data_IF_049994080856
#
_entry.id   IF_049994080856
#
_cell.length_a   1.000
_cell.length_b   1.000
_cell.length_c   1.000
_cell.angle_alpha   90.00
_cell.angle_beta   90.00
_cell.angle_gamma   90.00
#
_symmetry.space_group_name_H-M   'P 1'
#
loop_
_entity.id
_entity.type
_entity.pdbx_description
1 polymer ?
#
# COMPACT_ATOMS: atom_id res chain seq x y z
N UNK A 1 -15.66 -7.12 25.92
CA UNK A 1 -15.88 -5.59 25.25
C UNK A 1 -15.65 -5.58 24.41
N UNK A 2 -16.16 -5.11 23.30
CA UNK A 2 -15.76 -4.28 21.76
C UNK A 2 -14.53 -3.30 21.92
N UNK A 3 -13.75 -3.61 21.81
CA UNK A 3 -12.58 -2.66 21.45
C UNK A 3 -12.56 -1.60 20.51
N UNK A 4 -13.02 -1.58 19.44
CA UNK A 4 -13.06 -0.71 18.33
C UNK A 4 -13.73 0.12 18.54
N UNK A 5 -14.70 0.37 19.55
CA UNK A 5 -15.50 1.43 19.64
C UNK A 5 -15.05 1.99 21.23
N UNK A 6 -14.23 1.86 21.62
CA UNK A 6 -14.16 2.56 23.02
C UNK A 6 -13.84 4.08 22.76
N UNK A 7 -14.10 4.81 23.64
CA UNK A 7 -13.55 6.12 23.48
C UNK A 7 -13.85 6.95 24.53
N UNK A 8 -13.32 8.23 25.17
CA UNK A 8 -13.74 8.89 26.14
C UNK A 8 -13.00 7.98 27.13
N UNK A 9 -13.60 7.96 28.25
CA UNK A 9 -13.06 7.65 29.75
C UNK A 9 -12.55 5.96 29.33
N UNK A 10 -13.57 5.52 28.54
CA UNK A 10 -13.58 4.17 28.82
C UNK A 10 -12.16 3.34 28.13
N UNK A 11 -11.79 3.84 26.94
CA UNK A 11 -10.60 4.26 26.07
C UNK A 11 -9.37 4.49 26.92
N UNK A 12 -9.32 5.58 27.78
CA UNK A 12 -8.44 6.11 28.62
C UNK A 12 -8.25 4.98 30.07
N UNK A 13 -9.08 4.52 30.79
CA UNK A 13 -8.96 3.41 31.35
C UNK A 13 -8.62 1.88 30.91
N UNK A 14 -8.39 1.62 29.86
CA UNK A 14 -7.62 0.52 29.08
C UNK A 14 -6.41 0.84 28.66
N UNK A 15 -5.92 2.23 28.59
CA UNK A 15 -4.77 2.38 28.58
C UNK A 15 -3.53 2.58 29.60
N UNK A 16 -4.21 3.16 30.94
CA UNK A 16 -4.02 3.29 31.91
C UNK A 16 -3.46 1.70 32.55
N UNK A 17 -4.49 0.73 32.58
CA UNK A 17 -4.12 -0.63 32.68
C UNK A 17 -3.07 -1.27 31.95
N UNK A 18 -3.24 -1.08 30.74
CA UNK A 18 -2.41 -1.92 30.25
C UNK A 18 -0.78 -0.93 30.33
N UNK A 19 -0.63 -0.16 30.55
CA UNK A 19 0.52 1.16 31.24
C UNK A 19 1.21 0.16 32.11
N UNK A 20 0.31 0.38 33.13
CA UNK A 20 0.52 -0.45 34.54
C UNK A 20 0.93 -1.41 34.58
N UNK A 21 0.22 -2.20 33.17
CA UNK A 21 0.82 -3.68 32.87
C UNK A 21 2.21 -4.11 32.67
N UNK A 22 2.66 -2.54 31.87
CA UNK A 22 3.24 -2.60 30.47
C UNK A 22 5.02 -2.62 31.38
N UNK A 23 5.52 -3.91 31.11
CA UNK A 23 7.44 -3.91 31.71
C UNK A 23 8.19 -4.59 30.32
N UNK A 24 9.04 -3.89 30.05
CA UNK A 24 9.80 -3.88 29.22
C UNK A 24 11.23 -5.00 29.19
N UNK A 25 10.82 -5.81 29.60
CA UNK A 25 12.27 -7.50 29.35
C UNK A 25 12.86 -6.89 30.55
N UNK A 26 12.55 -6.76 31.79
CA UNK A 26 13.67 -6.11 32.83
C UNK A 26 14.98 -5.09 32.70
N UNK A 27 14.57 -3.84 31.18
CA UNK A 27 15.33 -2.95 31.23
C UNK A 27 14.45 -1.40 31.76
N UNK A 28 13.61 -1.61 31.45
CA UNK A 28 12.44 -0.23 32.12
C UNK A 28 11.04 -0.78 32.48
N UNK A 29 10.57 -0.16 33.42
CA UNK A 29 9.10 -0.09 34.10
C UNK A 29 8.51 1.46 33.79
N UNK A 30 6.75 1.10 33.41
CA UNK A 30 5.91 2.30 33.58
C UNK A 30 5.14 2.23 35.12
N UNK A 31 5.67 3.39 35.75
CA UNK A 31 5.72 3.50 37.10
C UNK A 31 4.08 5.18 36.93
N UNK A 32 3.44 5.46 38.49
CA UNK A 32 2.98 6.34 38.41
C UNK A 32 2.16 6.84 37.17
N UNK A 33 1.38 6.04 36.54
CA UNK A 33 0.17 5.81 35.89
C UNK A 33 -0.92 6.86 37.21
N UNK A 34 -1.42 7.76 36.36
CA UNK A 34 -2.43 8.79 36.79
C UNK A 34 -3.43 8.91 35.69
N UNK A 35 -4.62 9.52 35.98
CA UNK A 35 -5.82 10.13 34.83
C UNK A 35 -5.68 11.57 35.06
N UNK A 36 -6.71 11.88 34.31
CA UNK A 36 -7.18 13.28 33.70
C UNK A 36 -6.42 14.33 34.39
N UNK A 37 -4.74 14.52 34.84
CA UNK A 37 -4.21 15.34 35.69
C UNK A 37 -4.25 16.76 34.88
N UNK A 38 -4.13 18.03 35.90
CA UNK A 38 -3.78 19.22 35.33
C UNK A 38 -2.37 19.06 35.20
N UNK A 39 -2.28 19.90 33.94
CA UNK A 39 -0.91 20.73 34.04
C UNK A 39 -0.99 22.01 33.36
N UNK A 40 -0.86 23.06 34.61
CA UNK A 40 -0.67 24.36 33.74
C UNK A 40 -2.59 24.42 34.11
N UNK A 41 -2.70 25.19 32.86
CA UNK A 41 -4.14 25.74 32.36
C UNK A 41 -4.98 24.31 31.68
N UNK A 42 -4.33 23.42 31.23
CA UNK A 42 -4.91 22.38 30.48
C UNK A 42 -4.59 20.73 31.40
N UNK A 43 -5.62 19.80 30.23
CA UNK A 43 -5.79 18.37 31.12
C UNK A 43 -5.49 17.80 30.24
N UNK A 44 -4.37 16.87 30.72
CA UNK A 44 -3.58 15.41 30.36
C UNK A 44 -4.90 14.56 30.47
N UNK A 45 -4.63 13.35 29.58
CA UNK A 45 -5.68 11.98 30.02
C UNK A 45 -4.68 11.27 30.79
N UNK A 46 -3.74 11.01 30.64
CA UNK A 46 -2.92 10.47 31.67
C UNK A 46 -1.43 10.77 31.21
N UNK A 47 -0.73 10.78 33.03
CA UNK A 47 0.48 11.22 33.16
C UNK A 47 1.27 9.98 33.74
N UNK A 48 2.49 9.43 32.98
CA UNK A 48 3.37 7.93 34.22
C UNK A 48 4.54 8.74 34.34
N UNK A 49 5.18 7.95 34.67
CA UNK A 49 7.08 7.50 34.47
C UNK A 49 7.70 6.60 33.81
N UNK A 50 8.33 6.84 32.91
CA UNK A 50 9.05 5.45 32.71
C UNK A 50 10.35 5.46 33.42
N UNK A 51 10.63 4.49 34.05
CA UNK A 51 11.74 4.55 35.00
C UNK A 51 12.88 2.96 34.44
N UNK A 52 13.97 3.42 33.95
CA UNK A 52 15.13 2.54 33.91
C UNK A 52 15.98 1.37 35.15
N UNK A 53 15.97 0.52 34.69
CA UNK A 53 17.27 -0.13 35.70
C UNK A 53 18.48 0.91 36.31
N UNK A 54 18.93 1.46 34.98
CA UNK A 54 19.71 2.95 35.48
C UNK A 54 19.27 4.04 36.39
N UNK A 55 17.92 3.84 36.87
CA UNK A 55 17.43 5.12 37.49
C UNK A 55 17.02 6.15 37.15
N UNK A 56 17.00 6.19 35.55
CA UNK A 56 16.37 7.28 34.60
C UNK A 56 14.67 7.59 34.76
N UNK A 57 14.71 8.54 35.08
CA UNK A 57 13.18 8.63 35.26
C UNK A 57 12.47 9.43 33.75
N UNK A 58 11.98 9.55 33.36
CA UNK A 58 11.66 9.98 32.48
C UNK A 58 9.79 10.43 32.50
N UNK A 59 9.25 11.67 32.63
CA UNK A 59 7.84 11.71 33.05
C UNK A 59 7.24 11.66 31.17
N UNK A 60 5.81 10.90 31.51
CA UNK A 60 5.65 10.73 29.95
C UNK A 60 4.10 11.97 30.31
N UNK A 61 3.44 12.64 29.29
CA UNK A 61 2.22 13.12 29.24
C UNK A 61 1.26 12.56 27.77
N UNK A 62 0.29 11.87 27.83
CA UNK A 62 -0.19 11.21 27.06
C UNK A 62 -1.86 11.68 26.82
N UNK A 63 -2.22 11.99 25.72
CA UNK A 63 -3.07 12.21 25.30
C UNK A 63 -4.12 10.77 24.67
N UNK A 64 -5.01 10.96 24.82
CA UNK A 64 -5.81 9.27 24.64
C UNK A 64 -6.69 9.71 23.19
N UNK A 65 -6.81 9.42 22.29
CA UNK A 65 -7.62 9.26 21.08
C UNK A 65 -8.30 8.20 20.16
N UNK A 66 -9.42 7.94 20.28
CA UNK A 66 -9.97 6.68 19.19
C UNK A 66 -9.88 7.29 18.09
N UNK A 67 -8.97 7.38 16.92
CA UNK A 67 -9.14 8.10 15.22
C UNK A 67 -8.06 6.92 14.35
N UNK A 68 -8.88 7.11 13.21
CA UNK A 68 -8.46 6.44 12.27
C UNK A 68 -7.69 7.11 11.24
N UNK A 69 -8.17 8.69 10.83
CA UNK A 69 -7.48 9.87 10.40
C UNK A 69 -6.54 10.36 11.07
N UNK A 70 -5.25 10.32 9.86
CA UNK A 70 -4.22 10.95 10.05
C UNK A 70 -3.86 12.24 10.29
N UNK A 71 -4.67 12.91 10.03
CA UNK A 71 -4.87 14.61 10.47
C UNK A 71 -5.51 14.63 11.63
N UNK A 72 -5.77 13.71 12.44
CA UNK A 72 -6.36 13.93 13.57
C UNK A 72 -5.13 13.35 14.67
N UNK A 73 -4.14 12.38 14.21
CA UNK A 73 -3.13 12.25 14.71
C UNK A 73 -1.97 13.17 14.64
N UNK A 74 -1.71 14.04 13.81
CA UNK A 74 -1.22 15.38 13.84
C UNK A 74 -1.84 16.19 14.29
N UNK A 75 -3.14 16.39 14.54
CA UNK A 75 -3.77 17.40 15.41
C UNK A 75 -3.17 17.25 16.81
N UNK A 76 -3.32 15.79 17.27
CA UNK A 76 -3.35 15.29 18.17
C UNK A 76 -1.52 15.35 18.78
N UNK A 77 -0.65 15.39 18.05
CA UNK A 77 0.78 15.68 17.70
C UNK A 77 0.78 17.06 18.54
N UNK A 78 0.82 17.74 17.70
CA UNK A 78 0.97 19.14 17.87
C UNK A 78 0.27 20.12 19.08
N UNK A 79 -0.91 19.29 19.82
CA UNK A 79 -1.38 19.35 20.93
C UNK A 79 -0.62 19.16 21.98
N UNK A 80 -0.12 18.03 21.87
CA UNK A 80 0.26 17.15 23.03
C UNK A 80 2.30 17.80 23.41
N UNK A 81 2.71 18.19 21.88
CA UNK A 81 3.88 18.73 22.29
C UNK A 81 3.77 20.27 23.13
N UNK A 82 2.63 20.85 22.85
CA UNK A 82 2.73 22.42 23.53
C UNK A 82 2.20 21.85 24.91
N UNK A 83 1.60 20.83 25.77
CA UNK A 83 1.24 20.32 27.11
C UNK A 83 2.65 19.75 27.48
N UNK A 84 3.64 19.03 26.74
CA UNK A 84 4.66 18.35 27.12
C UNK A 84 6.15 19.09 27.85
N UNK A 85 6.08 20.54 26.78
CA UNK A 85 7.07 21.48 26.68
C UNK A 85 6.82 22.19 28.13
N UNK A 86 6.14 22.86 28.79
CA UNK A 86 5.70 23.37 30.12
C UNK A 86 6.04 22.55 31.34
N UNK A 87 6.07 20.92 31.09
CA UNK A 87 5.73 20.13 32.16
C UNK A 87 6.77 19.50 32.20
N UNK A 88 7.96 19.62 31.47
CA UNK A 88 9.16 18.87 30.97
C UNK A 88 9.23 17.35 30.86
N UNK A 89 7.93 17.30 30.65
CA UNK A 89 7.56 15.89 30.03
C UNK A 89 7.77 15.27 28.70
N UNK A 90 7.46 13.87 28.19
CA UNK A 90 7.67 13.35 26.98
C UNK A 90 6.47 13.51 26.59
N UNK A 91 6.11 13.77 25.26
CA UNK A 91 4.91 13.51 24.71
C UNK A 91 4.31 12.48 24.66
N UNK A 92 3.11 11.65 24.16
CA UNK A 92 2.81 10.23 23.83
C UNK A 92 1.40 10.55 23.49
N UNK A 93 1.50 9.73 22.36
CA UNK A 93 -0.55 9.99 21.78
C UNK A 93 -0.93 7.97 22.27
N UNK A 94 -1.61 7.84 22.58
CA UNK A 94 -2.67 6.97 22.55
C UNK A 94 -3.77 6.42 22.20
N UNK A 95 -4.51 5.53 21.83
CA UNK A 95 -5.15 4.71 21.20
C UNK A 95 -5.78 3.39 20.90
N UNK A 96 -6.66 2.69 20.06
CA UNK A 96 -6.86 1.46 20.08
C UNK A 96 -5.73 1.22 19.18
N UNK A 97 -5.49 1.30 18.12
CA UNK A 97 -4.64 0.72 16.89
C UNK A 97 -4.13 2.21 16.03
N UNK A 98 -2.80 1.98 15.68
CA UNK A 98 -1.88 2.65 15.03
C UNK A 98 -1.61 2.00 14.40
N UNK A 99 -1.81 2.26 13.18
CA UNK A 99 -1.44 1.92 11.59
C UNK A 99 -0.05 2.34 11.21
N UNK A 100 0.70 1.89 10.29
CA UNK A 100 2.03 2.18 9.99
C UNK A 100 2.71 3.75 9.46
N UNK A 101 1.57 4.19 8.50
CA UNK A 101 1.86 5.97 8.80
C UNK A 101 1.33 6.85 10.01
N UNK A 102 0.25 6.56 11.03
CA UNK A 102 0.41 6.99 12.20
C UNK A 102 1.95 6.92 12.93
N UNK A 103 2.19 5.80 12.65
CA UNK A 103 3.39 5.30 13.66
C UNK A 103 5.17 6.08 12.82
N UNK A 104 4.75 6.18 11.59
CA UNK A 104 5.89 7.03 11.42
C UNK A 104 6.07 8.47 11.03
N UNK A 105 4.61 9.08 11.34
CA UNK A 105 4.31 10.34 11.76
C UNK A 105 5.02 10.61 12.78
N UNK A 106 4.58 9.46 13.97
CA UNK A 106 4.66 9.95 15.51
C UNK A 106 6.17 9.74 15.34
N UNK A 107 7.38 8.89 14.89
CA UNK A 107 8.55 8.74 14.56
C UNK A 107 9.44 9.89 14.28
N UNK A 108 8.66 10.47 12.88
CA UNK A 108 9.17 11.88 12.53
C UNK A 108 9.19 12.80 12.78
N UNK A 109 8.03 12.94 14.13
CA UNK A 109 7.70 13.69 15.14
C UNK A 109 8.34 14.38 16.68
N UNK A 110 9.12 12.84 16.48
CA UNK A 110 9.85 12.42 17.82
C UNK A 110 8.70 12.51 18.73
N UNK A 111 7.30 11.83 18.89
CA UNK A 111 6.50 11.83 19.63
C UNK A 111 6.34 10.47 20.05
N UNK A 112 5.75 10.00 21.31
CA UNK A 112 5.71 8.44 22.01
C UNK A 112 4.61 8.00 21.29
N UNK A 113 3.81 6.87 20.97
CA UNK A 113 2.88 5.78 20.91
C UNK A 113 2.77 4.89 21.81
N UNK A 114 1.43 4.51 22.08
CA UNK A 114 0.95 3.40 22.70
C UNK A 114 -0.60 3.02 22.31
N UNK A 115 -0.66 1.79 22.22
CA UNK A 115 -2.30 0.97 21.66
C UNK A 115 -2.65 0.14 21.89
N UNK A 116 -3.92 -0.40 22.42
CA UNK A 116 -4.44 -1.45 23.02
C UNK A 116 -3.61 -2.75 22.10
N UNK A 117 -3.14 -2.42 21.45
CA UNK A 117 -2.48 -3.98 20.15
C UNK A 117 -1.53 -4.09 20.87
N UNK A 118 -0.97 -2.87 21.11
CA UNK A 118 0.52 -3.31 22.20
C UNK A 118 1.71 -2.79 20.78
N UNK A 119 1.10 -1.77 20.30
CA UNK A 119 2.20 -1.10 20.18
C UNK A 119 2.83 -0.08 20.74
N UNK A 120 4.38 -0.22 21.04
CA UNK A 120 5.10 1.15 21.58
C UNK A 120 5.80 1.66 20.91
N UNK A 121 5.92 2.84 21.06
CA UNK A 121 7.24 3.78 20.37
C UNK A 121 7.30 4.45 22.05
N UNK A 122 8.75 4.78 22.01
CA UNK A 122 9.81 6.14 22.62
C UNK A 122 10.56 6.33 22.08
N UNK A 123 11.11 7.32 21.40
CA UNK A 123 12.63 7.80 21.24
C UNK A 123 13.26 8.95 22.23
N UNK A 124 13.54 8.81 22.94
CA UNK A 124 13.84 9.73 23.60
C UNK A 124 15.23 9.44 24.35
N UNK A 125 16.75 9.85 24.05
CA UNK A 125 18.00 9.65 24.50
C UNK A 125 18.05 9.84 26.20
N UNK A 126 18.19 8.42 27.22
CA UNK A 126 18.71 7.69 26.72
C UNK A 126 17.69 5.88 26.35
N UNK A 127 16.77 6.33 26.14
CA UNK A 127 15.51 5.04 26.44
C UNK A 127 15.06 5.75 24.98
N UNK A 128 15.61 3.95 23.84
CA UNK A 128 14.90 4.05 22.80
C UNK A 128 13.80 2.12 22.98
N UNK A 129 12.52 2.61 23.21
CA UNK A 129 12.09 1.13 22.95
C UNK A 129 10.92 1.60 22.04
N UNK A 130 10.97 0.47 21.18
CA UNK A 130 10.25 0.00 19.77
C UNK A 130 9.14 -1.02 19.41
N UNK A 131 7.46 -1.53 19.90
CA UNK A 131 7.13 -2.59 19.54
C UNK A 131 6.56 -2.38 18.80
N UNK A 132 6.38 -2.89 17.92
CA UNK A 132 5.27 -3.06 16.57
C UNK A 132 4.33 -4.32 15.96
N UNK A 133 3.18 -4.27 16.09
CA UNK A 133 2.15 -5.11 15.96
C UNK A 133 1.54 -4.78 14.67
N UNK A 134 1.80 -5.56 13.70
CA UNK A 134 1.40 -4.80 12.12
C UNK A 134 -0.13 -5.37 11.73
N UNK A 135 -0.19 -5.99 12.31
CA UNK A 135 -2.01 -6.50 12.29
C UNK A 135 -2.98 -5.87 13.31
N UNK A 136 -3.34 -5.16 12.52
CA UNK A 136 -4.69 -5.16 13.62
C UNK A 136 -5.62 -5.95 14.85
N UNK A 137 -5.61 -6.08 15.50
CA UNK A 137 -6.52 -7.37 16.50
C UNK A 137 -8.12 -6.99 16.42
N UNK A 138 -7.98 -5.75 16.63
CA UNK A 138 -9.86 -5.10 16.84
C UNK A 138 -10.43 -5.28 15.32
N UNK A 139 -10.13 -5.22 14.55
CA UNK A 139 -11.56 -5.13 13.17
C UNK A 139 -12.37 -6.02 13.31
N UNK A 140 -13.95 -5.71 13.87
CA UNK A 140 -14.88 -6.15 13.41
C UNK A 140 -15.80 -6.43 11.96
N UNK A 141 -15.51 -4.82 10.77
CA UNK A 141 -15.81 -5.26 9.60
C UNK A 141 -14.84 -6.45 9.59
N UNK A 142 -15.19 -7.00 8.22
CA UNK A 142 -14.08 -7.59 7.41
C UNK A 142 -13.03 -6.36 7.15
N UNK A 143 -12.04 -5.73 7.48
CA UNK A 143 -11.66 -5.04 7.04
C UNK A 143 -11.86 -4.63 5.20
N UNK A 144 -11.56 -3.93 4.53
CA UNK A 144 -11.22 -4.25 3.66
C UNK A 144 -9.77 -4.97 3.52
N UNK A 145 -9.97 -6.34 3.11
CA UNK A 145 -8.99 -7.33 3.17
C UNK A 145 -7.41 -6.66 3.63
N UNK A 146 -7.35 -6.17 2.54
CA UNK A 146 -6.43 -4.82 2.74
C UNK A 146 -6.32 -3.81 1.59
N UNK A 147 -6.33 -2.22 2.20
CA UNK A 147 -6.39 -1.62 0.73
C UNK A 147 -5.91 -2.00 -0.46
N UNK A 148 -5.04 -2.92 -0.34
CA UNK A 148 -4.76 -3.67 -1.85
C UNK A 148 -5.22 -4.56 -1.79
N UNK A 149 -6.64 -5.41 -1.61
CA UNK A 149 -7.63 -6.19 -2.27
C UNK A 149 -7.89 -6.30 -3.56
N UNK A 150 -7.92 -7.62 -3.89
CA UNK A 150 -7.88 -7.53 -5.57
C UNK A 150 -9.53 -6.00 -5.90
N UNK A 151 -10.34 -6.67 -5.81
CA UNK A 151 -11.41 -5.24 -6.09
C UNK A 151 -11.17 -4.38 -5.67
N UNK A 152 -10.43 -3.36 -4.77
CA UNK A 152 -10.00 -2.22 -4.30
C UNK A 152 -8.79 -1.76 -5.08
N UNK A 153 -7.59 -2.90 -5.61
CA UNK A 153 -6.85 -2.17 -6.52
C UNK A 153 -7.03 -1.48 -7.69
N UNK A 154 -8.41 -1.79 -8.43
CA UNK A 154 -8.72 -1.59 -9.23
C UNK A 154 -8.87 -0.09 -9.14
N UNK A 155 -9.82 0.49 -8.11
CA UNK A 155 -9.68 1.85 -7.67
C UNK A 155 -8.83 2.67 -7.33
N UNK A 156 -7.26 2.15 -6.71
CA UNK A 156 -5.69 1.90 -6.55
C UNK A 156 -5.39 2.93 -8.13
N UNK A 157 -5.19 1.55 -9.00
CA UNK A 157 -5.20 1.20 -9.79
C UNK A 157 -5.32 2.77 -11.07
N UNK A 158 -7.13 3.35 -11.14
CA UNK A 158 -7.29 4.05 -11.66
C UNK A 158 -6.72 5.42 -11.54
N UNK A 159 -6.86 5.79 -9.96
CA UNK A 159 -6.27 7.06 -9.63
C UNK A 159 -5.01 7.29 -9.73
N UNK A 160 -4.13 5.78 -9.85
CA UNK A 160 -2.46 6.12 -9.75
C UNK A 160 -2.49 6.30 -11.12
N UNK A 161 -3.21 5.69 -12.61
CA UNK A 161 -3.22 6.29 -13.77
C UNK A 161 -3.37 7.64 -14.28
N UNK A 162 -4.38 8.21 -14.04
CA UNK A 162 -4.88 9.49 -13.88
C UNK A 162 -5.17 10.07 -12.54
N UNK A 163 -3.90 10.83 -11.93
CA UNK A 163 -3.58 11.21 -11.26
C UNK A 163 -3.93 12.51 -10.79
N UNK A 164 -3.92 13.20 -12.03
CA UNK A 164 -4.45 14.73 -12.06
C UNK A 164 -5.98 14.58 -12.02
N UNK A 165 -7.00 13.85 -12.10
CA UNK A 165 -7.93 13.61 -12.87
C UNK A 165 -8.91 13.34 -11.12
N UNK A 166 -9.71 14.90 -11.22
CA UNK A 166 -10.77 14.69 -10.32
C UNK A 166 -11.73 13.68 -9.63
N UNK A 167 -12.15 12.98 -9.61
CA UNK A 167 -13.16 11.50 -9.40
C UNK A 167 -14.28 11.63 -8.36
N UNK A 168 -15.38 11.83 -9.73
CA UNK A 168 -16.76 11.52 -8.55
C UNK A 168 -16.95 10.20 -8.40
N UNK A 169 -17.15 9.95 -7.13
CA UNK A 169 -17.31 8.32 -6.77
C UNK A 169 -18.34 7.68 -7.79
N UNK A 170 -19.28 8.10 -8.10
CA UNK A 170 -20.28 7.38 -9.11
C UNK A 170 -19.85 6.94 -10.06
N UNK A 171 -18.74 8.09 -11.00
CA UNK A 171 -17.72 7.73 -11.94
C UNK A 171 -16.90 7.12 -11.78
N UNK A 172 -16.21 7.14 -10.71
CA UNK A 172 -15.15 6.31 -10.56
C UNK A 172 -15.61 4.89 -10.13
N UNK A 173 -16.55 4.48 -9.30
CA UNK A 173 -17.43 3.21 -9.15
C UNK A 173 -17.73 2.70 -11.07
N UNK A 174 -18.33 3.32 -11.85
CA UNK A 174 -18.57 2.39 -13.09
C UNK A 174 -17.17 2.48 -13.90
N UNK A 175 -16.24 2.97 -13.91
CA UNK A 175 -15.03 3.20 -14.42
C UNK A 175 -14.34 1.78 -14.30
N UNK A 176 -14.03 1.76 -13.44
CA UNK A 176 -13.60 0.60 -12.53
C UNK A 176 -14.42 -0.90 -12.29
N UNK A 177 -15.78 -0.77 -12.19
CA UNK A 177 -16.93 -1.78 -12.11
C UNK A 177 -16.89 -2.42 -10.96
N UNK A 178 -16.51 -1.11 -9.98
CA UNK A 178 -16.29 -1.59 -8.72
C UNK A 178 -17.98 -0.78 -8.00
N UNK A 179 -18.52 -1.69 -7.02
CA UNK A 179 -20.16 -1.46 -6.75
C UNK A 179 -19.16 0.16 -5.70
N UNK A 180 -20.50 0.93 -5.65
CA UNK A 180 -20.42 1.98 -5.13
C UNK A 180 -20.26 2.43 -3.62
N UNK A 181 -20.93 1.42 -3.01
CA UNK A 181 -20.08 1.36 -1.58
C UNK A 181 -18.84 0.89 -1.08
N UNK A 182 -18.23 0.26 -2.40
CA UNK A 182 -16.80 -0.59 -1.76
C UNK A 182 -15.94 0.75 -2.33
N UNK A 183 -16.53 1.38 -3.51
CA UNK A 183 -15.66 2.84 -3.83
C UNK A 183 -15.63 4.09 -2.74
N UNK A 184 -16.86 4.03 -2.62
CA UNK A 184 -17.01 4.87 -1.17
C UNK A 184 -15.52 4.40 0.03
N UNK A 185 -15.76 3.39 0.78
CA UNK A 185 -15.01 2.52 1.63
C UNK A 185 -13.31 2.53 1.38
N UNK A 186 -12.96 2.39 0.01
CA UNK A 186 -11.39 2.62 -0.37
C UNK A 186 -11.07 4.06 -0.80
N UNK A 187 -12.07 4.83 -1.05
CA UNK A 187 -11.73 6.62 -1.04
C UNK A 187 -11.91 6.65 0.23
N UNK A 188 -12.70 6.91 1.14
CA UNK A 188 -13.03 6.83 2.79
C UNK A 188 -11.30 6.65 3.42
N UNK A 189 -10.88 5.44 2.82
CA UNK A 189 -9.55 5.22 3.37
C UNK A 189 -8.41 5.82 2.97
N UNK A 190 -8.36 6.43 1.54
CA UNK A 190 -7.80 6.91 0.97
C UNK A 190 -7.33 8.36 1.72
N UNK A 191 -8.27 8.82 1.78
CA UNK A 191 -8.71 10.51 2.53
C UNK A 191 -7.93 10.09 4.16
N UNK A 192 -8.65 8.99 4.38
CA UNK A 192 -8.22 9.00 6.02
C UNK A 192 -6.26 8.68 6.04
N UNK A 193 -5.84 7.68 5.22
CA UNK A 193 -4.51 7.95 5.13
C UNK A 193 -3.58 8.81 4.45
N UNK A 194 -4.24 10.23 3.87
CA UNK A 194 -3.96 11.36 3.55
C UNK A 194 -3.29 11.13 1.85
N UNK A 195 -3.61 10.18 1.57
CA UNK A 195 -3.18 9.68 -0.14
C UNK A 195 -3.85 10.68 -0.93
N UNK A 196 -5.27 11.39 -0.72
CA UNK A 196 -6.03 11.74 -1.39
C UNK A 196 -6.87 13.17 -0.63
N UNK A 197 -7.65 13.98 -1.26
CA UNK A 197 -8.63 14.52 -0.95
C UNK A 197 -9.43 14.47 -1.46
N UNK A 198 -10.63 15.48 -0.73
CA UNK A 198 -11.60 15.97 -1.70
C UNK A 198 -11.78 17.59 -1.79
N UNK A 199 -11.76 18.18 -3.09
CA UNK A 199 -12.22 19.37 -3.69
C UNK A 199 -13.23 20.48 -3.24
N UNK A 200 -13.20 21.54 -3.47
CA UNK A 200 -14.68 22.11 -3.31
C UNK A 200 -15.94 21.45 -3.78
N UNK A 201 -15.93 20.67 -4.77
CA UNK A 201 -16.80 20.47 -5.59
C UNK A 201 -16.87 18.79 -4.99
N UNK A 202 -16.49 18.72 -4.47
CA UNK A 202 -16.53 16.96 -3.07
C UNK A 202 -16.05 15.98 -4.02
N UNK A 203 -15.42 16.32 -4.97
CA UNK A 203 -14.72 14.70 -5.89
C UNK A 203 -13.32 14.59 -5.52
N UNK A 204 -13.16 13.44 -4.95
CA UNK A 204 -12.01 12.98 -4.91
C UNK A 204 -10.77 13.20 -5.98
N UNK A 205 -9.25 13.87 -5.49
CA UNK A 205 -7.92 14.22 -5.93
C UNK A 205 -7.08 13.26 -4.84
N UNK A 206 -6.32 12.99 -6.12
CA UNK A 206 -4.82 12.45 -5.78
C UNK A 206 -3.99 12.91 -5.25
N UNK A 207 -3.08 13.07 -4.32
CA UNK A 207 -2.19 14.22 -3.59
C UNK A 207 -1.06 13.68 -3.05
N UNK A 208 -0.65 12.29 -3.03
CA UNK A 208 0.32 11.60 -2.75
C UNK A 208 0.60 10.16 -3.47
N UNK A 209 0.78 10.60 -5.21
CA UNK A 209 0.15 9.27 -5.85
C UNK A 209 2.05 8.29 -5.38
N UNK A 210 3.03 9.04 -5.39
CA UNK A 210 4.11 8.08 -5.39
C UNK A 210 4.08 7.23 -4.11
N UNK A 211 3.33 7.87 -2.78
CA UNK A 211 3.38 7.14 -1.11
C UNK A 211 2.24 5.94 -1.49
N UNK A 212 1.49 6.03 -2.31
CA UNK A 212 0.57 5.27 -2.56
C UNK A 212 1.03 3.64 -3.09
N UNK A 213 1.58 4.30 -4.62
CA UNK A 213 1.92 3.13 -5.14
C UNK A 213 3.27 2.68 -4.60
N UNK A 214 4.19 3.31 -3.46
CA UNK A 214 5.26 2.50 -2.80
C UNK A 214 4.38 2.03 -1.43
N UNK A 215 3.04 1.82 -1.29
CA UNK A 215 2.65 1.30 -0.17
C UNK A 215 1.59 0.04 -0.86
N UNK A 216 1.41 -0.10 -2.10
CA UNK A 216 0.69 -0.80 -2.95
C UNK A 216 1.95 -1.69 -3.59
N UNK A 217 3.06 -1.45 -3.31
CA UNK A 217 4.19 -2.29 -3.98
C UNK A 217 4.59 -3.60 -2.58
N UNK A 218 4.40 -2.58 -1.20
CA UNK A 218 4.96 -3.41 -0.27
C UNK A 218 3.93 -4.72 -0.08
N UNK A 219 2.97 -4.75 -0.56
CA UNK A 219 1.52 -5.12 -0.54
C UNK A 219 0.81 -6.03 -1.55
N UNK A 220 1.92 -6.12 -2.99
CA UNK A 220 1.86 -6.93 -4.12
C UNK A 220 2.77 -8.22 -3.96
N UNK A 221 1.78 -9.41 -4.74
CA UNK A 221 2.87 -10.23 -4.98
C UNK A 221 2.32 -11.14 -5.97
N UNK A 222 3.34 -11.30 -6.71
CA UNK A 222 3.03 -11.79 -8.05
C UNK A 222 2.27 -13.70 -8.29
N UNK A 223 2.52 -14.09 -7.05
CA UNK A 223 2.60 -15.20 -7.13
C UNK A 223 0.98 -15.11 -6.15
N UNK A 224 -0.42 -14.10 -6.50
CA UNK A 224 -1.38 -14.52 -6.41
C UNK A 224 -1.86 -14.50 -7.93
N UNK A 225 -0.94 -14.49 -8.84
CA UNK A 225 -1.46 -14.92 -10.10
C UNK A 225 -0.98 -16.87 -10.66
N UNK A 226 -2.26 -16.69 -11.46
CA UNK A 226 -1.49 -18.14 -11.79
C UNK A 226 -0.68 -18.22 -12.66
N UNK A 227 0.39 -19.04 -13.21
CA UNK A 227 1.61 -19.30 -14.02
C UNK A 227 1.38 -20.03 -14.85
N UNK A 228 1.38 -20.16 -16.27
CA UNK A 228 1.44 -21.26 -16.68
C UNK A 228 3.27 -20.93 -17.13
N UNK A 229 3.95 -21.81 -17.51
CA UNK A 229 5.45 -22.14 -18.23
C UNK A 229 5.53 -23.16 -19.19
N UNK A 230 5.89 -21.93 -20.24
CA UNK A 230 6.18 -22.94 -21.88
C UNK A 230 7.73 -22.66 -22.31
N UNK A 231 7.84 -23.51 -23.43
CA UNK A 231 8.86 -23.24 -24.53
C UNK A 231 8.39 -23.04 -25.55
N UNK A 232 8.90 -22.14 -26.14
CA UNK A 232 8.54 -21.96 -27.67
C UNK A 232 9.82 -22.38 -28.67
N UNK A 233 9.70 -22.64 -29.64
CA UNK A 233 11.07 -23.10 -30.53
C UNK A 233 11.17 -21.77 -31.41
N UNK A 234 10.17 -21.09 -31.69
CA UNK A 234 10.24 -20.14 -32.39
C UNK A 234 11.42 -18.90 -31.35
N UNK A 235 12.85 -18.31 -31.97
CA UNK A 235 13.55 -18.01 -31.42
C UNK A 235 13.55 -16.92 -31.43
N UNK A 236 12.85 -16.41 -32.81
CA UNK A 236 12.72 -15.12 -33.25
C UNK A 236 12.18 -14.36 -31.79
N UNK A 237 12.28 -13.24 -30.78
CA UNK A 237 11.14 -12.76 -30.15
C UNK A 237 10.46 -11.45 -30.83
N UNK A 238 10.65 -10.81 -31.74
CA UNK A 238 10.06 -10.07 -32.43
C UNK A 238 8.42 -10.67 -33.47
N UNK A 239 8.90 -12.48 -33.71
CA UNK A 239 8.70 -12.92 -34.49
C UNK A 239 7.20 -13.01 -33.39
N UNK A 240 7.74 -13.70 -32.35
CA UNK A 240 6.34 -13.98 -31.04
C UNK A 240 5.97 -13.10 -30.76
N UNK A 241 5.97 -12.10 -31.04
CA UNK A 241 4.80 -10.52 -30.14
C UNK A 241 4.05 -10.16 -31.63
N UNK A 242 5.01 -10.57 -33.08
CA UNK A 242 4.04 -10.44 -33.65
C UNK A 242 2.61 -11.84 -33.77
N UNK A 243 2.56 -12.76 -33.52
CA UNK A 243 2.28 -13.84 -33.43
C UNK A 243 1.00 -13.35 -32.52
N UNK A 244 1.13 -12.87 -31.16
CA UNK A 244 0.64 -12.59 -29.70
C UNK A 244 -0.26 -11.28 -30.65
N UNK A 245 0.11 -10.84 -31.33
CA UNK A 245 -1.20 -9.35 -31.83
C UNK A 245 -1.66 -9.41 -32.73
N UNK A 246 -1.61 -10.25 -33.63
CA UNK A 246 -2.43 -11.11 -34.88
C UNK A 246 -3.63 -11.95 -33.83
N UNK A 247 -3.14 -12.61 -33.49
CA UNK A 247 -3.97 -13.81 -32.80
C UNK A 247 -5.28 -13.09 -31.44
N UNK A 248 -4.63 -12.21 -30.71
CA UNK A 248 -5.24 -11.18 -30.04
C UNK A 248 -6.37 -10.69 -30.70
N UNK A 249 -5.83 -10.27 -32.23
CA UNK A 249 -7.04 -9.60 -32.68
C UNK A 249 -7.51 -10.15 -33.22
N UNK A 250 -7.77 -11.56 -34.09
CA UNK A 250 -7.87 -12.46 -35.03
C UNK A 250 -9.00 -13.10 -34.35
N UNK A 251 -8.71 -13.38 -32.75
CA UNK A 251 -9.80 -14.39 -31.75
C UNK A 251 -10.62 -13.52 -31.16
N UNK A 252 -10.09 -12.09 -31.20
CA UNK A 252 -10.96 -11.27 -29.91
C UNK A 252 -10.13 -11.74 -28.61
N UNK A 253 -9.17 -12.11 -28.40
CA UNK A 253 -8.48 -12.91 -27.19
C UNK A 253 -8.75 -11.80 -26.13
N UNK A 254 -8.78 -11.24 -24.88
CA UNK A 254 -7.99 -10.65 -23.98
C UNK A 254 -6.68 -11.23 -23.41
N UNK A 255 -5.86 -10.50 -23.56
CA UNK A 255 -4.48 -9.83 -23.11
C UNK A 255 -3.83 -8.75 -23.14
N UNK A 256 -2.48 -8.78 -22.59
CA UNK A 256 -1.93 -7.83 -22.52
C UNK A 256 -0.60 -8.64 -22.05
N UNK A 257 0.84 -7.71 -22.77
CA UNK A 257 2.02 -8.04 -22.68
C UNK A 257 2.47 -7.10 -21.28
N UNK A 258 3.44 -7.91 -20.34
CA UNK A 258 4.01 -7.52 -18.96
C UNK A 258 5.18 -7.62 -18.23
N UNK A 259 5.37 -7.61 -17.41
CA UNK A 259 6.64 -8.22 -16.56
C UNK A 259 7.96 -7.70 -17.92
N UNK A 260 8.84 -8.03 -17.72
CA UNK A 260 10.46 -7.89 -18.52
C UNK A 260 9.86 -7.33 -20.15
N UNK A 261 9.19 -8.59 -20.66
CA UNK A 261 8.57 -8.07 -22.17
C UNK A 261 7.95 -7.01 -22.11
N UNK A 262 7.17 -6.24 -21.12
CA UNK A 262 6.37 -5.35 -21.34
C UNK A 262 7.60 -4.09 -20.74
N UNK A 263 8.28 -4.20 -20.13
CA UNK A 263 9.30 -2.73 -19.86
C UNK A 263 9.97 -2.78 -20.82
N UNK A 264 10.40 -4.00 -21.40
CA UNK A 264 11.67 -3.81 -22.78
C UNK A 264 10.52 -2.62 -23.92
N UNK A 265 9.28 -2.97 -24.16
CA UNK A 265 8.28 -2.28 -25.28
C UNK A 265 7.97 -0.98 -24.56
N UNK A 266 8.20 -0.83 -23.13
CA UNK A 266 8.19 0.72 -23.25
C UNK A 266 8.73 1.60 -22.39
N UNK A 267 9.66 1.05 -21.36
CA UNK A 267 11.07 1.69 -21.17
C UNK A 267 12.48 0.74 -21.01
N UNK A 268 12.81 0.36 -22.10
CA UNK A 268 14.12 -0.36 -22.10
C UNK A 268 15.01 0.40 -21.46
N UNK A 269 15.64 -0.69 -20.53
CA UNK A 269 16.33 -0.37 -19.63
C UNK A 269 17.56 -2.07 -19.58
N UNK A 270 17.61 -2.94 -19.18
CA UNK A 270 18.02 -3.86 -19.03
C UNK A 270 17.99 -4.67 -20.44
N UNK A 271 19.18 -5.38 -20.61
CA UNK A 271 18.82 -5.94 -21.97
C UNK A 271 19.43 -7.17 -22.06
N UNK A 272 18.95 -7.98 -23.22
CA UNK A 272 18.62 -9.66 -23.10
C UNK A 272 17.57 -10.18 -22.55
N UNK A 273 16.57 -9.20 -22.68
CA UNK A 273 15.10 -9.91 -22.15
C UNK A 273 14.99 -10.69 -23.76
N UNK A 274 15.33 -12.32 -23.57
CA UNK A 274 14.54 -13.31 -24.54
C UNK A 274 13.37 -14.01 -24.00
N UNK A 275 13.00 -13.84 -22.75
CA UNK A 275 11.28 -14.62 -22.28
C UNK A 275 10.42 -13.66 -22.42
N UNK A 276 9.18 -14.01 -23.32
CA UNK A 276 7.55 -13.27 -23.50
C UNK A 276 6.97 -13.73 -22.32
N UNK A 277 6.60 -12.72 -21.80
CA UNK A 277 5.52 -13.04 -20.54
C UNK A 277 4.30 -11.82 -20.86
N UNK A 278 3.26 -12.60 -20.69
CA UNK A 278 1.62 -12.07 -20.58
C UNK A 278 1.16 -12.74 -19.85
N UNK A 279 -0.22 -11.26 -19.84
CA UNK A 279 -1.55 -12.19 -19.03
C UNK A 279 -2.31 -12.21 -20.25
N UNK A 280 -3.22 -13.62 -19.63
CA UNK A 280 -4.24 -13.31 -20.79
C UNK A 280 -5.55 -13.74 -19.56
N UNK A 281 -6.87 -13.23 -20.21
CA UNK A 281 -8.09 -13.50 -19.18
C UNK A 281 -8.32 -14.47 -18.55
N UNK A 282 -8.12 -15.80 -18.78
CA UNK A 282 -8.63 -17.25 -18.36
C UNK A 282 -8.18 -18.39 -19.10
N UNK A 283 -8.26 -19.52 -18.22
CA UNK A 283 -7.69 -20.83 -18.62
C UNK A 283 -8.12 -20.80 -20.12
N UNK A 284 -9.74 -20.93 -20.17
CA UNK A 284 -10.04 -21.36 -21.58
C UNK A 284 -9.36 -20.83 -22.75
N UNK A 285 -8.97 -19.73 -22.61
CA UNK A 285 -7.88 -19.18 -23.77
C UNK A 285 -6.65 -19.99 -24.04
N UNK A 286 -6.02 -20.61 -23.45
CA UNK A 286 -4.85 -21.22 -22.80
C UNK A 286 -4.21 -22.27 -23.99
N UNK A 287 -5.36 -23.01 -24.74
CA UNK A 287 -5.40 -23.66 -25.47
C UNK A 287 -4.83 -23.11 -26.97
N UNK A 288 -5.73 -21.97 -27.42
CA UNK A 288 -5.83 -21.12 -28.55
C UNK A 288 -4.21 -20.48 -28.80
N UNK A 289 -3.65 -19.98 -26.95
CA UNK A 289 -2.42 -19.82 -27.17
C UNK A 289 -1.47 -20.65 -27.61
N UNK A 290 -1.59 -21.42 -26.64
CA UNK A 290 -0.40 -22.85 -27.17
C UNK A 290 -0.47 -23.56 -28.38
N UNK A 291 -1.72 -23.62 -29.31
CA UNK A 291 -1.50 -23.57 -30.94
C UNK A 291 -1.16 -22.64 -31.64
N UNK A 292 -1.15 -21.53 -31.42
CA UNK A 292 -0.51 -20.44 -32.37
C UNK A 292 0.50 -19.73 -32.28
N UNK A 293 1.14 -20.24 -30.62
CA UNK A 293 2.61 -19.69 -29.82
C UNK A 293 3.22 -21.43 -30.65
N UNK A 294 3.02 -22.54 -30.94
CA UNK A 294 3.61 -23.89 -30.63
C UNK A 294 3.89 -23.96 -29.79
N UNK A 295 3.75 -24.31 -28.44
CA UNK A 295 4.28 -24.24 -26.93
C UNK A 295 4.04 -25.44 -26.95
N UNK A 296 5.09 -25.81 -26.06
CA UNK A 296 5.25 -27.10 -24.79
C UNK A 296 5.14 -27.05 -23.54
N UNK A 297 4.86 -27.25 -22.56
CA UNK A 297 4.66 -27.03 -20.91
C UNK A 297 5.86 -27.72 -20.80
N UNK A 298 6.70 -26.86 -19.68
CA UNK A 298 7.75 -27.43 -19.20
C UNK A 298 7.62 -26.88 -17.78
N UNK A 299 8.90 -27.55 -17.13
CA UNK A 299 9.18 -27.31 -15.24
C UNK A 299 9.74 -26.04 -15.35
N UNK A 300 11.05 -26.60 -16.47
CA UNK A 300 12.30 -25.59 -15.98
C UNK A 300 12.61 -25.13 -17.83
N UNK A 301 13.41 -24.04 -17.51
CA UNK A 301 13.93 -23.67 -19.33
C UNK A 301 12.32 -23.06 -19.73
N UNK A 302 11.40 -22.41 -19.29
CA UNK A 302 10.43 -22.00 -19.84
C UNK A 302 11.18 -20.43 -20.39
N UNK A 303 10.50 -20.11 -22.24
CA UNK A 303 10.98 -19.01 -22.83
C UNK A 303 9.88 -18.41 -22.95
N UNK A 304 8.40 -18.72 -22.69
CA UNK A 304 7.20 -18.19 -22.65
C UNK A 304 6.44 -18.33 -21.58
N UNK A 305 6.04 -16.80 -21.06
CA UNK A 305 4.96 -17.84 -19.36
C UNK A 305 3.95 -16.53 -19.79
N UNK A 306 2.69 -17.27 -19.13
CA UNK A 306 1.43 -17.22 -19.71
C UNK A 306 1.05 -16.71 -18.16
N UNK A 307 0.29 -15.68 -17.60
CA UNK A 307 -0.65 -15.51 -16.12
C UNK A 307 -1.87 -15.15 -16.33
N UNK A 308 -2.68 -16.03 -15.38
CA UNK A 308 -3.72 -15.50 -15.39
C UNK A 308 -4.35 -14.49 -14.22
N UNK A 309 -4.33 -13.23 -14.11
CA UNK A 309 -4.29 -12.07 -13.27
C UNK A 309 -5.34 -12.82 -11.95
N UNK A 310 -4.50 -12.09 -10.99
CA UNK A 310 -5.37 -12.57 -9.86
C UNK A 310 -6.91 -11.71 -9.58
N UNK A 311 -6.86 -10.41 -10.50
CA UNK A 311 -8.38 -9.56 -10.85
C UNK A 311 -8.29 -8.64 -12.09
N UNK A 312 -9.37 -9.03 -12.64
CA UNK A 312 -9.19 -8.46 -14.09
C UNK A 312 -9.20 -6.67 -14.71
N UNK A 313 -8.69 -6.42 -13.27
CA UNK A 313 -8.19 -5.18 -13.45
C UNK A 313 -6.60 -4.68 -13.83
N UNK A 314 -5.74 -5.76 -13.94
CA UNK A 314 -4.92 -5.74 -14.53
C UNK A 314 -5.00 -4.84 -16.74
N UNK A 315 -5.93 -5.70 -16.87
CA UNK A 315 -6.61 -5.00 -18.33
C UNK A 315 -6.70 -3.59 -18.08
N UNK A 316 -7.06 -3.07 -16.79
CA UNK A 316 -7.59 -1.91 -17.02
C UNK A 316 -6.75 -0.45 -17.79
N UNK A 317 -7.18 -0.07 -18.99
CA UNK A 317 -6.49 1.11 -19.60
C UNK A 317 -5.01 0.48 -20.26
N UNK A 318 -5.03 -0.77 -21.04
CA UNK A 318 -3.47 -1.09 -21.48
C UNK A 318 -3.39 -0.29 -22.79
N UNK A 319 -1.87 0.19 -22.91
CA UNK A 319 -0.94 0.84 -23.90
C UNK A 319 -1.09 -0.10 -25.17
N UNK A 320 -1.60 0.60 -26.03
CA UNK A 320 -1.29 0.03 -27.36
C UNK A 320 -0.21 0.43 -27.93
N UNK A 321 0.84 -0.39 -28.79
CA UNK A 321 2.01 0.10 -28.85
C UNK A 321 2.10 -0.67 -31.00
N UNK A 322 2.69 0.06 -31.53
CA UNK A 322 3.05 -0.54 -32.48
C UNK A 322 4.31 -1.37 -32.40
N UNK A 323 4.42 -2.31 -33.26
CA UNK A 323 5.79 -3.43 -33.53
C UNK A 323 6.73 -3.17 -34.82
N UNK A 324 5.82 -2.38 -35.16
CA UNK A 324 6.33 -2.66 -36.87
C UNK A 324 6.09 -3.88 -37.99
N UNK A 325 5.81 -3.15 -38.86
CA UNK A 325 4.83 -3.69 -40.17
C UNK A 325 3.65 -4.03 -40.28
N UNK A 326 2.69 -4.69 -41.33
CA UNK A 326 1.61 -4.32 -41.37
C UNK A 326 0.67 -5.40 -40.22
N UNK A 327 1.01 -5.08 -39.19
CA UNK A 327 0.49 -5.92 -37.50
C UNK A 327 -0.86 -5.21 -36.61
N UNK A 328 -1.92 -5.63 -36.12
CA UNK A 328 -2.70 -5.09 -35.13
C UNK A 328 -1.48 -4.64 -33.48
N UNK A 329 -1.53 -3.55 -33.61
CA UNK A 329 -1.35 -2.63 -32.31
C UNK A 329 -1.39 -4.06 -31.05
N UNK A 330 -0.42 -4.00 -30.10
CA UNK A 330 0.32 -4.87 -28.97
C UNK A 330 -0.17 -4.11 -27.98
N UNK A 331 -1.31 -4.86 -27.22
CA UNK A 331 -1.83 -4.31 -26.15
C UNK A 331 -0.70 -4.87 -24.80
N UNK A 332 0.05 -3.44 -24.04
CA UNK A 332 0.46 -3.72 -22.88
C UNK A 332 -0.05 -3.45 -21.96
N UNK A 333 0.25 -4.16 -20.35
CA UNK A 333 -0.54 -3.30 -19.20
C UNK A 333 0.04 -1.59 -19.23
N UNK A 334 -0.55 -1.27 -18.25
CA UNK A 334 -0.54 0.56 -18.21
C UNK A 334 0.97 0.22 -17.00
N UNK A 335 1.40 1.57 -17.16
CA UNK A 335 3.05 1.26 -16.50
C UNK A 335 2.26 1.30 -14.74
N UNK A 336 1.67 1.33 -14.43
CA UNK A 336 1.33 0.60 -12.41
C UNK A 336 1.39 -0.43 -12.93
N UNK A 337 0.75 -1.13 -13.42
CA UNK A 337 0.87 -2.54 -13.14
C UNK A 337 2.13 -2.96 -13.63
N UNK A 338 3.06 -2.24 -15.05
CA UNK A 338 4.26 -2.96 -15.20
C UNK A 338 5.57 -2.48 -14.00
N UNK A 339 4.87 -1.44 -13.23
CA UNK A 339 5.88 -1.31 -12.09
C UNK A 339 5.77 -2.52 -11.01
N UNK A 340 4.85 -2.79 -10.60
CA UNK A 340 4.00 -3.59 -9.62
C UNK A 340 5.00 -5.25 -10.08
N UNK A 341 4.72 -5.74 -11.54
CA UNK A 341 5.02 -6.88 -11.85
C UNK A 341 6.96 -7.45 -12.27
N UNK A 342 7.62 -5.93 -12.00
CA UNK A 342 9.34 -5.87 -12.24
C UNK A 342 9.61 -6.13 -10.76
N UNK A 343 8.96 -5.04 -9.67
CA UNK A 343 9.99 -4.54 -8.89
C UNK A 343 10.45 -5.22 -7.61
N UNK A 344 9.65 -6.56 -7.58
CA UNK A 344 9.65 -7.67 -6.87
C UNK A 344 10.55 -8.97 -7.35
N UNK A 345 10.65 -8.58 -8.70
CA UNK A 345 11.41 -9.84 -9.50
C UNK A 345 12.78 -9.99 -8.67
N UNK A 346 13.36 -11.11 -8.71
CA UNK A 346 14.63 -11.69 -8.10
C UNK A 346 15.86 -11.50 -9.38
N UNK A 347 15.11 -11.20 -10.08
CA UNK A 347 16.43 -10.82 -11.32
C UNK A 347 16.53 -9.37 -11.05
N UNK A 348 17.03 -8.01 -11.95
CA UNK A 348 17.67 -7.27 -11.81
C UNK A 348 16.24 -6.16 -12.01
N UNK A 349 15.03 -6.13 -11.32
CA UNK A 349 13.56 -5.69 -11.56
C UNK A 349 13.37 -4.74 -10.99
N UNK A 350 14.17 -4.45 -9.87
CA UNK A 350 14.40 -3.00 -8.95
C UNK A 350 14.49 -2.32 -9.84
N UNK A 351 16.17 -2.60 -10.64
CA UNK A 351 16.32 -1.58 -11.41
C UNK A 351 15.93 -1.22 -12.31
N UNK A 352 14.76 -2.07 -13.23
CA UNK A 352 14.36 -1.72 -14.06
C UNK A 352 12.80 -1.13 -13.33
N UNK A 353 12.20 -1.72 -12.51
CA UNK A 353 11.41 -0.76 -11.93
C UNK A 353 11.93 0.72 -11.53
N UNK A 354 12.67 0.53 -11.11
CA UNK A 354 13.54 2.46 -10.84
C UNK A 354 13.49 2.89 -12.10
N UNK A 355 13.70 2.70 -13.18
CA UNK A 355 13.96 3.38 -14.13
C UNK A 355 12.62 3.82 -15.13
N UNK A 356 11.52 2.73 -15.13
CA UNK A 356 10.19 2.96 -15.54
C UNK A 356 9.70 3.89 -14.55
N UNK A 357 9.76 3.85 -13.27
CA UNK A 357 9.45 5.15 -12.08
C UNK A 357 9.76 6.30 -12.52
N UNK A 358 11.09 6.46 -12.75
CA UNK A 358 11.81 7.44 -13.10
C UNK A 358 11.40 8.23 -14.44
N UNK A 359 11.04 7.26 -15.66
CA UNK A 359 11.26 8.15 -16.81
C UNK A 359 9.77 8.14 -17.12
N UNK A 360 8.50 7.43 -17.15
CA UNK A 360 7.37 7.44 -16.94
C UNK A 360 6.36 7.28 -15.88
N UNK A 361 6.46 7.13 -14.36
CA UNK A 361 5.37 7.24 -13.75
C UNK A 361 5.70 8.60 -12.77
N UNK A 362 6.98 9.12 -12.46
CA UNK A 362 7.09 10.41 -12.20
C UNK A 362 6.58 11.45 -12.60
N UNK A 363 6.90 11.41 -13.61
CA UNK A 363 6.23 12.76 -14.75
C UNK A 363 4.75 13.21 -14.94
N UNK A 364 4.22 11.75 -14.37
CA UNK A 364 2.82 11.90 -14.44
C UNK A 364 2.17 12.56 -12.85
N UNK A 365 3.23 11.93 -11.86
CA UNK A 365 2.94 11.90 -10.52
C UNK A 365 3.10 13.45 -9.85
N UNK A 366 3.52 14.58 -10.99
CA UNK A 366 3.63 15.90 -11.09
C UNK A 366 2.60 16.47 -11.13
N UNK A 367 2.00 16.69 -9.39
CA UNK A 367 0.61 17.08 -8.93
C UNK A 367 0.50 18.40 -8.69
#
# INVERSE_FOLDING_TARGET
MNNNTLSGVQLQDKIAEQLTNTSFAGTASIQDVSQETRIGDKQADITATITTVSGVQMPLVIVVKNTQRLSNVREMIRQIKQLAQPAQAEPMIAGVFWGERARKLAKEERVGLVDLAGNFLIQKDPVFIEKVVNKNPFSKTSPLKSLFSPVSTRIIRAVLIEPKQAWDLQELSKKTSVSIGQTYKVVYRLEAEEFGKRNEAKQFVLTSPSELLDEWKNNYSIKQNKKYSFYSFERDYANRLRKIAEQGSEQNLQYAISFFTGTDLIAPFIRGIVKTQFYIANEGDLKAWQQTLELKPVELGANVEMYIPYDEGVFYKPQEIGIGGEVPLLKVVNNIQLYLDVVNSPARGAEQAQYLLENKLLPEFKI
#
